data_IF_622870415836
#
_entry.id   IF_622870415836
#
_cell.length_a   1.000
_cell.length_b   1.000
_cell.length_c   1.000
_cell.angle_alpha   90.00
_cell.angle_beta   90.00
_cell.angle_gamma   90.00
#
_symmetry.space_group_name_H-M   'P 1'
#
loop_
_entity.id
_entity.type
_entity.pdbx_description
1 polymer ?
#
# COMPACT_ATOMS: atom_id res chain seq x y z
N UNK A 1 2.66 -17.92 -10.37
CA UNK A 1 1.48 -17.19 -10.31
C UNK A 1 1.47 -16.02 -9.56
N UNK A 2 2.33 -15.12 -9.51
CA UNK A 2 2.87 -14.10 -8.19
C UNK A 2 1.70 -13.07 -7.94
N UNK A 3 1.93 -12.39 -7.06
CA UNK A 3 1.63 -10.97 -6.72
C UNK A 3 2.80 -10.38 -6.22
N UNK A 4 2.88 -8.75 -6.63
CA UNK A 4 3.40 -7.77 -6.17
C UNK A 4 3.14 -7.30 -5.41
N UNK A 5 4.04 -7.18 -4.21
CA UNK A 5 3.70 -6.48 -2.60
C UNK A 5 3.97 -4.86 -3.23
N UNK A 6 3.03 -4.22 -3.23
CA UNK A 6 2.85 -2.15 -3.46
C UNK A 6 3.20 -1.78 -2.10
N UNK A 7 4.22 -0.92 -2.61
CA UNK A 7 4.75 -0.07 -1.09
C UNK A 7 5.99 -0.77 -0.97
N UNK A 8 6.77 -1.66 -1.47
CA UNK A 8 7.90 -2.01 -1.56
C UNK A 8 8.77 -2.15 -2.48
N UNK A 9 10.15 -1.93 -2.28
CA UNK A 9 11.22 -1.62 -3.02
C UNK A 9 10.69 -0.13 -3.99
N UNK A 10 11.03 -0.13 -5.23
CA UNK A 10 10.65 1.29 -6.43
C UNK A 10 9.41 1.38 -6.58
N UNK A 11 8.10 0.26 -5.95
CA UNK A 11 6.71 0.65 -6.15
C UNK A 11 6.05 1.25 -5.16
N UNK A 12 5.64 2.24 -5.06
CA UNK A 12 4.57 3.17 -4.69
C UNK A 12 2.88 2.32 -4.01
N UNK A 13 3.05 2.65 -2.89
CA UNK A 13 1.43 2.43 -2.10
C UNK A 13 0.38 3.33 -2.69
N UNK A 14 -1.17 3.02 -2.62
CA UNK A 14 -1.96 3.39 -2.99
C UNK A 14 -2.39 4.34 -1.84
N UNK A 15 -2.42 5.71 -2.96
CA UNK A 15 -3.02 7.47 -2.10
C UNK A 15 -4.37 6.98 -1.62
N UNK A 16 -4.69 7.33 -0.61
CA UNK A 16 -5.79 7.77 0.48
C UNK A 16 -7.10 6.21 0.56
N UNK A 17 -5.82 5.18 0.24
CA UNK A 17 -6.80 3.72 0.87
C UNK A 17 -7.10 3.74 1.97
N UNK A 18 -8.41 3.96 2.69
CA UNK A 18 -8.96 3.67 4.11
C UNK A 18 -8.98 2.17 4.39
N UNK A 19 -9.36 1.32 3.48
CA UNK A 19 -9.26 -0.18 3.85
C UNK A 19 -8.50 -1.25 3.17
N UNK A 20 -7.79 -1.81 4.07
CA UNK A 20 -6.76 -2.88 3.46
C UNK A 20 -5.57 -2.46 3.01
N UNK A 21 -4.95 -1.65 3.82
CA UNK A 21 -4.18 -0.22 4.02
C UNK A 21 -2.58 -1.12 3.08
N UNK A 22 -2.46 -2.59 4.33
CA UNK A 22 -1.09 -2.78 4.28
C UNK A 22 -0.71 -3.63 3.02
N UNK A 23 -1.88 -4.37 2.65
CA UNK A 23 -2.00 -5.39 1.22
C UNK A 23 -1.24 -3.98 0.50
N UNK A 24 -1.99 -2.58 0.23
CA UNK A 24 -1.52 -2.06 -0.67
C UNK A 24 -0.39 -0.87 -0.74
N UNK A 25 0.58 -1.19 0.45
CA UNK A 25 1.26 -0.01 0.93
C UNK A 25 0.68 1.31 1.70
N UNK A 26 -0.39 1.60 1.90
CA UNK A 26 -1.02 2.73 2.25
C UNK A 26 -0.97 3.12 3.93
N UNK A 27 -0.17 4.40 3.89
CA UNK A 27 -0.15 4.30 5.38
C UNK A 27 -1.20 4.78 6.06
N UNK A 28 -1.41 4.72 6.82
CA UNK A 28 -2.41 5.23 8.20
C UNK A 28 -2.32 6.43 8.19
N UNK A 29 -2.96 7.51 7.72
CA UNK A 29 -3.41 9.05 7.81
C UNK A 29 -3.20 9.41 9.41
N UNK A 30 -1.88 9.99 9.67
CA UNK A 30 -1.99 10.72 10.48
C UNK A 30 -3.40 11.41 11.25
N UNK A 31 -4.07 11.16 12.59
CA UNK A 31 -5.28 11.71 12.80
C UNK A 31 -4.22 13.57 13.39
#
# INVERSE_FOLDING_TARGET
RYKIIRGSLDTQGVKGRKQARSRYGAKKEKS
#
